data_IF_040920294429
#
_entry.id   IF_040920294429
#
_cell.length_a   1.000
_cell.length_b   1.000
_cell.length_c   1.000
_cell.angle_alpha   90.00
_cell.angle_beta   90.00
_cell.angle_gamma   90.00
#
_symmetry.space_group_name_H-M   'P 1'
#
loop_
_entity.id
_entity.type
_entity.pdbx_description
1 polymer ?
#
# COMPACT_ATOMS: atom_id res chain seq x y z
N UNK A 1 -8.96 11.48 25.21
CA UNK A 1 -8.87 11.54 24.46
C UNK A 1 -7.89 11.20 23.51
N UNK A 2 -7.67 11.02 22.34
CA UNK A 2 -6.62 10.54 22.22
C UNK A 2 -6.61 11.22 20.55
N UNK A 3 -5.02 11.62 19.99
CA UNK A 3 -4.51 12.14 19.27
C UNK A 3 -4.34 11.46 17.83
N UNK A 4 -4.52 11.80 16.69
CA UNK A 4 -4.13 11.52 15.61
C UNK A 4 -2.60 11.41 15.19
N UNK A 5 -1.41 10.93 15.48
CA UNK A 5 -0.02 10.94 14.80
C UNK A 5 0.13 10.57 13.66
N UNK A 6 1.26 10.77 12.97
CA UNK A 6 2.20 9.84 11.76
C UNK A 6 2.71 9.07 12.97
N UNK A 7 2.90 7.86 12.63
CA UNK A 7 3.83 6.84 13.27
C UNK A 7 4.84 6.51 12.82
N UNK A 8 4.57 6.37 11.00
CA UNK A 8 5.94 6.24 10.56
C UNK A 8 5.67 6.34 9.01
N UNK A 9 6.48 6.05 7.88
CA UNK A 9 6.68 6.25 6.38
C UNK A 9 7.52 5.43 5.59
N UNK A 10 6.82 5.22 4.41
CA UNK A 10 7.52 4.34 4.05
C UNK A 10 7.38 5.01 2.23
N UNK A 11 8.18 4.63 1.27
CA UNK A 11 8.19 4.64 -0.09
C UNK A 11 8.93 3.68 -1.16
N UNK A 12 8.49 4.12 -2.22
CA UNK A 12 8.91 3.06 -3.59
C UNK A 12 9.72 3.91 -4.00
N UNK A 13 10.96 3.55 -4.34
CA UNK A 13 12.11 4.49 -5.58
C UNK A 13 10.73 4.81 -7.03
N UNK A 14 11.37 5.93 -7.36
CA UNK A 14 11.02 6.42 -8.36
C UNK A 14 12.08 6.28 -9.70
N UNK A 15 11.25 5.51 -10.78
CA UNK A 15 12.16 5.32 -11.94
C UNK A 15 11.35 6.18 -13.39
N UNK A 16 12.30 5.74 -14.29
CA UNK A 16 11.82 6.60 -15.67
C UNK A 16 10.29 5.68 -16.07
N UNK A 17 9.93 6.13 -16.65
CA UNK A 17 8.35 5.38 -17.23
C UNK A 17 9.04 4.58 -18.35
N UNK A 18 8.43 3.41 -18.58
CA UNK A 18 8.62 2.17 -20.02
C UNK A 18 10.21 1.95 -19.68
N UNK A 19 10.94 2.46 -18.99
CA UNK A 19 12.84 2.43 -19.20
C UNK A 19 13.32 1.92 -17.80
N UNK A 20 12.48 1.96 -16.99
CA UNK A 20 13.25 2.48 -15.63
C UNK A 20 12.66 0.70 -15.09
N UNK A 21 13.50 0.56 -13.71
CA UNK A 21 13.32 -0.93 -13.04
C UNK A 21 12.40 -1.50 -12.56
N UNK A 22 11.23 -0.25 -12.53
CA UNK A 22 9.75 -0.13 -12.47
C UNK A 22 9.00 -0.94 -13.11
N UNK A 23 9.54 -0.57 -14.69
CA UNK A 23 8.96 -0.72 -15.97
C UNK A 23 7.59 -1.79 -15.89
N UNK A 24 7.80 -2.64 -15.36
CA UNK A 24 6.86 -4.17 -15.81
C UNK A 24 6.93 -4.46 -14.26
N UNK A 25 6.66 -3.54 -13.48
CA UNK A 25 5.96 -3.84 -11.85
C UNK A 25 4.61 -3.05 -11.51
N UNK A 26 3.63 -4.36 -11.42
CA UNK A 26 2.41 -3.96 -11.38
C UNK A 26 1.80 -2.95 -9.97
N UNK A 27 1.18 -1.83 -10.30
CA UNK A 27 1.12 -1.09 -9.25
C UNK A 27 0.57 -1.14 -7.76
N UNK A 28 -0.53 -2.01 -8.24
CA UNK A 28 -0.58 -3.14 -6.75
C UNK A 28 0.07 -3.50 -5.92
N UNK A 29 0.78 -4.28 -6.57
CA UNK A 29 2.00 -4.90 -6.11
C UNK A 29 2.95 -4.31 -5.33
N UNK A 30 3.38 -3.07 -6.38
CA UNK A 30 4.48 -2.35 -5.65
C UNK A 30 3.72 -1.18 -4.58
N UNK A 31 2.66 -1.35 -4.19
CA UNK A 31 1.95 -0.41 -3.21
C UNK A 31 1.97 -1.85 -1.70
N UNK A 32 1.73 -2.89 -2.24
CA UNK A 32 1.80 -4.25 -1.47
C UNK A 32 2.97 -4.22 -1.10
N UNK A 33 4.12 -4.15 -1.26
CA UNK A 33 5.64 -4.27 -0.80
C UNK A 33 6.13 -2.98 0.17
N UNK A 34 5.75 -1.44 -0.03
CA UNK A 34 5.64 -0.35 0.54
C UNK A 34 4.57 -0.78 1.61
N UNK A 35 3.23 -1.29 1.89
CA UNK A 35 2.84 -1.17 3.10
C UNK A 35 3.41 -2.57 4.04
N UNK A 36 3.96 -3.83 3.33
CA UNK A 36 4.64 -4.45 4.02
C UNK A 36 5.69 -4.31 4.78
N UNK A 37 6.63 -3.20 3.97
CA UNK A 37 7.68 -2.53 4.62
C UNK A 37 7.51 -1.42 5.54
N UNK A 38 6.66 -0.89 5.57
CA UNK A 38 6.23 -0.08 6.34
C UNK A 38 5.82 -0.82 7.97
N UNK A 39 4.70 -1.95 7.68
CA UNK A 39 4.24 -2.84 8.81
C UNK A 39 5.63 -3.48 10.08
N UNK A 40 6.69 -3.85 8.81
CA UNK A 40 7.95 -4.16 9.18
C UNK A 40 8.48 -3.21 10.14
N UNK A 41 8.84 -2.34 9.43
CA UNK A 41 9.87 -1.27 9.87
C UNK A 41 9.21 -0.80 11.58
N UNK A 42 7.73 -0.43 11.37
CA UNK A 42 6.99 0.30 12.00
C UNK A 42 6.95 -0.34 13.92
N UNK A 43 6.96 -1.85 12.93
CA UNK A 43 6.23 -2.91 14.30
C UNK A 43 5.06 -2.66 14.44
N UNK A 44 3.85 -2.30 14.12
CA UNK A 44 2.74 -2.34 13.96
C UNK A 44 1.95 -3.51 13.81
N UNK A 45 0.99 -4.26 14.13
CA UNK A 45 0.56 -5.39 14.66
C UNK A 45 -0.71 -5.15 13.27
N UNK A 46 -0.62 -5.72 11.86
CA UNK A 46 -1.37 -5.41 11.17
C UNK A 46 -3.24 -5.73 11.43
N UNK A 47 -3.53 -6.60 12.36
CA UNK A 47 -4.51 -7.08 13.01
C UNK A 47 -5.32 -5.99 13.94
N UNK A 48 -4.13 -4.54 14.70
CA UNK A 48 -4.65 -3.48 14.75
C UNK A 48 -5.12 -2.54 14.24
N UNK A 49 -4.88 -2.55 12.43
CA UNK A 49 -5.29 -1.77 11.46
C UNK A 49 -7.18 -1.52 11.68
N UNK A 50 -7.18 -0.11 11.43
CA UNK A 50 -8.45 -0.11 10.94
C UNK A 50 -9.67 0.18 9.58
N UNK A 51 -8.41 0.63 8.87
CA UNK A 51 -8.64 1.00 7.59
C UNK A 51 -7.59 1.22 6.75
N UNK A 52 -7.53 1.27 5.37
CA UNK A 52 -6.39 1.26 4.49
C UNK A 52 -7.22 2.54 3.33
N UNK A 53 -6.42 3.40 3.43
CA UNK A 53 -6.78 4.45 2.29
C UNK A 53 -5.51 4.59 1.39
N UNK A 54 -6.08 3.97 -0.15
CA UNK A 54 -5.37 4.83 -0.79
C UNK A 54 -5.66 5.71 -2.09
N UNK A 55 -4.67 6.49 -2.76
CA UNK A 55 -5.14 7.93 -3.50
C UNK A 55 -5.00 7.28 -4.85
N UNK A 56 -5.50 7.30 -5.91
CA UNK A 56 -5.07 7.16 -7.07
C UNK A 56 -6.02 8.08 -8.12
N UNK A 57 -5.16 8.41 -8.76
CA UNK A 57 -5.73 9.24 -9.80
C UNK A 57 -6.49 8.58 -11.24
N UNK A 58 -5.85 7.17 -11.59
CA UNK A 58 -6.29 6.74 -12.89
C UNK A 58 -6.60 5.28 -12.34
N UNK A 59 -8.29 5.36 -11.79
CA UNK A 59 -8.88 3.45 -11.21
C UNK A 59 -8.76 3.01 -12.17
N UNK A 60 -8.00 2.43 -12.86
CA UNK A 60 -8.12 1.61 -14.37
C UNK A 60 -7.35 0.66 -14.55
N UNK A 61 -7.68 -0.81 -14.84
CA UNK A 61 -6.49 -1.48 -15.17
C UNK A 61 -5.94 -2.33 -14.08
N UNK A 62 -4.66 -2.07 -13.83
CA UNK A 62 -4.55 -2.64 -12.95
C UNK A 62 -4.54 -1.92 -11.47
N UNK A 63 -5.22 -0.70 -11.71
CA UNK A 63 -5.58 -0.08 -10.23
C UNK A 63 -6.99 0.30 -10.10
N UNK A 64 -7.72 -0.79 -11.14
CA UNK A 64 -8.88 -0.73 -10.60
C UNK A 64 -9.90 -1.26 -10.17
N UNK A 65 -10.51 -1.62 -9.80
CA UNK A 65 -12.05 -2.62 -9.01
C UNK A 65 -11.48 -2.29 -7.02
N UNK A 66 -11.27 -1.36 -6.70
CA UNK A 66 -11.08 -0.77 -5.32
C UNK A 66 -9.67 -1.32 -5.22
N UNK A 67 -8.42 -0.55 -6.03
CA UNK A 67 -7.12 -1.05 -5.86
C UNK A 67 -6.55 -1.21 -4.11
N UNK A 68 -7.12 -0.56 -3.20
CA UNK A 68 -6.93 -0.58 -1.84
C UNK A 68 -7.20 -2.06 -1.11
N UNK A 69 -8.44 -2.36 -1.49
CA UNK A 69 -9.01 -3.58 -1.38
C UNK A 69 -7.76 -4.72 -1.71
N UNK A 70 -7.56 -4.59 -3.06
CA UNK A 70 -6.77 -5.35 -4.05
C UNK A 70 -4.94 -5.35 -3.05
N UNK A 71 -4.92 -4.13 -3.21
CA UNK A 71 -3.87 -3.92 -1.89
C UNK A 71 -3.24 -4.64 -0.51
N UNK A 72 -4.52 -4.51 -0.02
CA UNK A 72 -4.81 -5.30 1.56
C UNK A 72 -4.60 -6.58 1.07
N UNK A 73 -5.35 -7.72 0.12
CA UNK A 73 -4.90 -8.78 -0.11
C UNK A 73 -3.76 -9.08 -0.53
N UNK A 74 -2.58 -8.83 -1.04
CA UNK A 74 -1.65 -8.82 -1.44
C UNK A 74 -0.52 -8.13 -0.72
N UNK A 75 -0.84 -7.38 0.58
CA UNK A 75 -0.12 -7.57 2.11
C UNK A 75 -0.42 -8.08 2.76
N UNK A 76 -1.35 -9.06 2.62
CA UNK A 76 -1.42 -10.14 3.82
C UNK A 76 -2.00 -9.40 4.92
N UNK A 77 -3.04 -8.49 4.01
CA UNK A 77 -3.49 -7.49 6.16
C UNK A 77 -4.81 -8.24 6.17
N UNK A 78 -5.41 -8.77 7.29
CA UNK A 78 -6.25 -9.30 7.88
C UNK A 78 -7.42 -8.44 7.19
N UNK A 79 -8.86 -9.51 7.24
CA UNK A 79 -10.01 -9.51 6.22
C UNK A 79 -10.76 -8.48 7.73
N UNK A 80 -10.09 -7.91 8.66
CA UNK A 80 -10.24 -6.97 9.96
C UNK A 80 -10.25 -5.24 9.67
N UNK A 81 -9.39 -5.37 8.40
CA UNK A 81 -8.60 -3.86 8.14
C UNK A 81 -9.91 -3.44 6.33
N UNK A 82 -10.55 -2.30 6.73
CA UNK A 82 -11.20 -1.82 5.80
C UNK A 82 -10.78 -0.87 4.95
#
# INVERSE_FOLDING_TARGET
>A
MSEAVIAGYARSPFTPASKGALAKVRPDELMAQVVHGLLERSGADPAGLEDLIIGCAFPEGEQGLNVARIVGFLADLPPSVA
#
